data_IF_695886782625
#
_entry.id   IF_695886782625
#
_cell.length_a   1.000
_cell.length_b   1.000
_cell.length_c   1.000
_cell.angle_alpha   90.00
_cell.angle_beta   90.00
_cell.angle_gamma   90.00
#
_symmetry.space_group_name_H-M   'P 1'
#
loop_
_entity.id
_entity.type
_entity.pdbx_description
1 polymer ?
#
# COMPACT_ATOMS: atom_id res chain seq x y z
N UNK A 1 -26.43 -9.36 -6.50
CA UNK A 1 -25.57 -9.08 -5.42
C UNK A 1 -24.66 -7.76 -5.15
N UNK A 2 -25.17 -6.86 -3.87
CA UNK A 2 -24.20 -5.66 -4.31
C UNK A 2 -23.57 -5.75 -2.57
N UNK A 3 -22.05 -5.30 -3.04
CA UNK A 3 -21.28 -5.48 -1.66
C UNK A 3 -20.96 -4.27 -1.35
N UNK A 4 -20.52 -3.75 0.21
CA UNK A 4 -19.14 -2.64 0.48
C UNK A 4 -17.91 -2.95 1.01
N UNK A 5 -17.55 -2.45 1.22
CA UNK A 5 -16.16 -2.59 2.25
C UNK A 5 -16.09 -0.83 2.78
N UNK A 6 -15.98 -1.93 4.45
CA UNK A 6 -15.74 -0.75 5.51
C UNK A 6 -14.26 -1.14 6.29
N UNK A 7 -13.62 0.17 6.35
CA UNK A 7 -12.34 0.10 6.99
C UNK A 7 -12.49 -0.01 8.61
N UNK A 8 -12.06 -0.74 9.67
CA UNK A 8 -12.89 -1.27 11.25
C UNK A 8 -11.96 -0.17 11.86
N UNK A 9 -10.80 0.68 11.48
CA UNK A 9 -9.96 1.78 12.23
C UNK A 9 -10.45 2.86 11.76
N UNK A 10 -11.27 3.59 12.75
CA UNK A 10 -11.67 5.10 12.86
C UNK A 10 -12.97 5.58 13.58
N UNK A 11 -12.88 6.30 14.42
CA UNK A 11 -13.94 6.87 14.76
C UNK A 11 -15.17 7.54 14.00
N UNK A 12 -14.58 7.28 12.52
CA UNK A 12 -15.63 8.07 11.41
C UNK A 12 -15.14 7.57 10.15
N UNK A 13 -15.88 6.36 10.06
CA UNK A 13 -15.25 5.16 8.54
C UNK A 13 -16.69 5.07 7.71
N UNK A 14 -16.21 5.71 6.88
CA UNK A 14 -17.58 5.45 5.87
C UNK A 14 -17.11 4.26 4.68
N UNK A 15 -18.46 3.81 4.21
CA UNK A 15 -18.80 2.42 3.56
C UNK A 15 -18.05 2.97 2.29
N UNK A 16 -17.44 2.38 1.88
CA UNK A 16 -17.44 2.10 -0.19
C UNK A 16 -18.69 2.33 -0.84
N UNK A 17 -18.61 2.59 -1.85
CA UNK A 17 -19.61 2.78 -3.39
C UNK A 17 -20.13 1.50 -3.15
N UNK A 18 -21.16 0.83 -3.49
CA UNK A 18 -21.56 -0.57 -4.14
C UNK A 18 -20.42 -1.14 -5.36
N UNK A 19 -20.26 -1.87 -4.89
CA UNK A 19 -19.94 -2.63 -6.52
C UNK A 19 -20.88 -4.17 -6.58
N UNK A 20 -21.13 -4.31 -8.15
CA UNK A 20 -21.67 -5.74 -7.88
C UNK A 20 -21.18 -7.19 -8.55
N UNK A 21 -21.35 -7.80 -7.67
CA UNK A 21 -20.71 -9.35 -8.18
C UNK A 21 -21.28 -9.75 -8.94
N UNK A 22 -22.10 -9.67 -9.72
CA UNK A 22 -23.29 -9.91 -10.63
C UNK A 22 -22.67 -11.40 -11.96
N UNK A 23 -21.39 -10.62 -12.59
CA UNK A 23 -21.04 -12.01 -13.07
C UNK A 23 -19.41 -12.78 -12.34
N UNK A 24 -19.34 -13.89 -12.77
CA UNK A 24 -18.14 -14.62 -12.13
C UNK A 24 -17.07 -14.30 -13.25
N UNK A 25 -15.94 -13.50 -12.63
CA UNK A 25 -14.77 -12.89 -13.41
C UNK A 25 -14.88 -11.63 -12.79
N UNK A 26 -15.57 -10.93 -12.13
CA UNK A 26 -15.63 -9.11 -11.81
C UNK A 26 -14.56 -8.79 -11.01
N UNK A 27 -13.60 -7.83 -12.02
CA UNK A 27 -12.73 -7.21 -11.09
C UNK A 27 -12.94 -6.28 -11.04
N UNK A 28 -12.48 -4.83 -10.22
CA UNK A 28 -12.53 -3.77 -10.32
C UNK A 28 -11.82 -2.83 -8.87
N UNK A 29 -11.62 -1.70 -8.86
CA UNK A 29 -11.51 -0.59 -7.69
C UNK A 29 -12.59 -0.37 -6.74
N UNK A 30 -11.95 -0.36 -5.33
CA UNK A 30 -13.04 -0.30 -4.57
C UNK A 30 -12.34 0.47 -3.82
N UNK A 31 -13.26 1.74 -2.88
CA UNK A 31 -12.35 3.23 -2.04
C UNK A 31 -13.25 3.11 -1.17
N UNK A 32 -12.41 3.36 0.30
CA UNK A 32 -13.51 3.82 1.34
C UNK A 32 -12.79 4.96 1.94
N UNK A 33 -13.33 5.82 2.64
CA UNK A 33 -12.59 6.71 3.24
C UNK A 33 -12.85 6.43 4.48
N UNK A 34 -11.93 7.07 5.86
CA UNK A 34 -12.26 7.27 6.63
C UNK A 34 -10.46 8.01 7.30
N UNK A 35 -10.98 9.06 8.31
CA UNK A 35 -10.35 10.29 9.01
C UNK A 35 -9.31 10.85 7.93
N UNK A 36 -10.06 11.46 6.63
CA UNK A 36 -9.70 12.07 5.26
C UNK A 36 -8.28 11.53 4.51
N UNK A 37 -8.14 10.14 5.00
CA UNK A 37 -8.00 8.78 4.41
C UNK A 37 -8.47 8.26 3.80
N UNK A 38 -7.73 8.00 2.13
CA UNK A 38 -8.58 7.24 1.26
C UNK A 38 -7.95 5.72 0.57
N UNK A 39 -9.06 4.56 1.38
CA UNK A 39 -7.83 3.19 1.44
C UNK A 39 -8.82 3.11 -0.20
N UNK A 40 -7.83 2.46 -0.89
CA UNK A 40 -7.65 1.75 -2.17
C UNK A 40 -7.15 0.67 -2.38
N UNK A 41 -8.41 -0.11 -2.82
CA UNK A 41 -8.37 -2.21 -2.91
C UNK A 41 -8.62 -2.33 -4.14
N UNK A 42 -7.77 -2.68 -5.30
CA UNK A 42 -8.62 -3.84 -6.38
C UNK A 42 -9.60 -4.88 -5.69
N UNK A 43 -10.26 -5.36 -6.37
CA UNK A 43 -11.38 -6.44 -5.94
C UNK A 43 -11.12 -7.64 -7.34
N UNK A 44 -11.16 -9.16 -6.76
CA UNK A 44 -11.56 -10.04 -7.92
C UNK A 44 -12.68 -11.13 -7.15
N UNK A 45 -13.75 -11.55 -8.03
CA UNK A 45 -14.05 -12.22 -7.98
C UNK A 45 -14.58 -13.56 -8.20
N UNK A 46 -14.24 -14.80 -8.13
CA UNK A 46 -14.33 -16.40 -8.71
C UNK A 46 -14.71 -17.10 -8.40
N UNK A 47 -15.57 -18.09 -8.72
CA UNK A 47 -15.65 -19.15 -8.41
C UNK A 47 -15.11 -20.22 -7.35
N UNK A 48 -15.31 -20.37 -6.42
CA UNK A 48 -14.37 -22.00 -6.36
C UNK A 48 -14.59 -23.25 -6.68
N UNK A 49 -13.59 -23.87 -7.02
CA UNK A 49 -13.40 -24.92 -8.33
C UNK A 49 -14.55 -26.28 -7.97
N UNK A 50 -15.29 -26.37 -6.75
CA UNK A 50 -16.06 -27.34 -6.01
C UNK A 50 -17.11 -26.88 -5.06
N UNK A 51 -17.72 -25.55 -5.19
CA UNK A 51 -18.63 -25.12 -4.35
C UNK A 51 -18.95 -23.82 -5.11
N UNK A 52 -20.58 -23.91 -5.10
CA UNK A 52 -21.47 -22.45 -5.64
C UNK A 52 -21.09 -21.49 -4.76
N UNK A 53 -20.02 -21.37 -3.97
CA UNK A 53 -19.03 -20.25 -3.42
C UNK A 53 -18.05 -19.12 -3.99
N UNK A 54 -18.96 -18.40 -4.08
CA UNK A 54 -18.06 -17.14 -4.23
C UNK A 54 -17.12 -16.38 -3.42
N UNK A 55 -15.56 -16.46 -4.30
CA UNK A 55 -14.45 -16.21 -3.58
C UNK A 55 -14.22 -14.68 -4.11
N UNK A 56 -14.40 -13.71 -2.76
CA UNK A 56 -13.56 -12.29 -3.08
C UNK A 56 -12.85 -12.04 -2.65
N UNK A 57 -11.38 -11.69 -3.82
CA UNK A 57 -10.10 -11.35 -3.28
C UNK A 57 -10.33 -9.83 -3.15
N UNK A 58 -9.31 -9.37 -2.24
CA UNK A 58 -9.28 -7.48 -1.86
C UNK A 58 -7.99 -8.18 -1.71
N UNK A 59 -7.11 -6.81 -2.61
CA UNK A 59 -6.02 -6.80 -2.69
C UNK A 59 -5.42 -4.71 -2.73
N UNK A 60 -4.82 -4.67 -1.72
CA UNK A 60 -4.60 -3.68 -1.88
C UNK A 60 -3.38 -2.83 -3.36
N UNK A 61 -4.33 -1.24 -3.32
CA UNK A 61 -3.94 -0.76 -4.38
C UNK A 61 -2.63 -0.38 -5.15
N UNK A 62 -1.85 -0.05 -3.33
CA UNK A 62 -0.30 0.09 -3.42
C UNK A 62 0.37 -0.61 -2.14
N UNK A 63 1.62 -1.76 -2.64
CA UNK A 63 2.12 -2.20 -2.39
C UNK A 63 3.98 -2.36 -1.81
N UNK A 64 4.59 -2.43 -0.42
CA UNK A 64 5.86 -2.52 -0.76
C UNK A 64 5.93 -3.57 -0.67
N UNK A 65 7.57 -4.16 -1.32
CA UNK A 65 8.06 -5.30 -0.82
C UNK A 65 9.58 -5.20 -0.55
N UNK A 66 10.29 -5.00 0.71
CA UNK A 66 11.00 -5.12 1.13
C UNK A 66 12.36 -6.37 0.64
N UNK A 67 12.66 -6.53 -0.74
CA UNK A 67 13.73 -7.78 -1.48
C UNK A 67 14.82 -7.95 -0.88
N UNK A 68 15.40 -6.67 -0.02
CA UNK A 68 16.53 -6.79 0.74
C UNK A 68 17.05 -7.25 1.86
N UNK A 69 18.12 -8.00 2.24
CA UNK A 69 18.55 -8.50 3.00
C UNK A 69 18.76 -7.46 4.41
N UNK A 70 18.69 -5.90 4.12
CA UNK A 70 19.09 -5.15 5.38
C UNK A 70 17.45 -4.64 5.52
N UNK A 71 16.73 -4.19 6.73
CA UNK A 71 15.63 -3.96 7.26
C UNK A 71 15.70 -1.87 6.07
N UNK A 72 14.62 -1.96 5.68
CA UNK A 72 14.60 -0.21 4.87
C UNK A 72 13.64 0.66 5.56
N UNK A 73 13.47 1.71 5.58
CA UNK A 73 12.57 2.41 6.54
C UNK A 73 11.79 3.45 4.69
N UNK A 74 10.56 3.22 4.67
CA UNK A 74 9.85 4.23 3.58
C UNK A 74 9.08 5.38 3.99
N UNK A 75 9.24 6.57 3.30
CA UNK A 75 8.21 7.59 3.86
C UNK A 75 7.88 7.80 2.88
N UNK A 76 6.18 8.45 2.54
CA UNK A 76 5.97 9.67 1.56
C UNK A 76 6.17 10.71 1.59
N UNK A 77 6.67 11.19 0.82
CA UNK A 77 7.42 12.80 0.69
C UNK A 77 6.41 13.37 0.95
N UNK A 78 6.45 14.66 1.94
CA UNK A 78 5.63 15.71 1.93
C UNK A 78 5.33 15.05 3.35
N UNK A 79 5.38 13.71 4.01
CA UNK A 79 5.00 13.31 5.32
C UNK A 79 5.87 13.41 6.74
N UNK A 80 5.25 13.49 7.82
CA UNK A 80 6.00 13.48 9.27
C UNK A 80 6.76 12.47 9.22
N UNK A 81 8.16 12.46 9.19
CA UNK A 81 8.90 11.53 10.19
C UNK A 81 8.35 10.28 10.91
N UNK A 82 7.29 10.34 11.95
CA UNK A 82 6.65 10.03 12.51
C UNK A 82 6.12 8.70 11.92
N UNK A 83 5.79 8.98 10.54
CA UNK A 83 4.59 7.83 9.79
C UNK A 83 5.85 7.40 8.72
N UNK A 84 6.87 6.72 9.13
CA UNK A 84 7.88 5.96 8.57
C UNK A 84 6.96 4.71 8.54
N UNK A 85 7.44 3.83 7.46
CA UNK A 85 7.14 2.31 7.56
C UNK A 85 8.53 1.80 7.64
N UNK A 86 8.75 0.96 8.51
CA UNK A 86 10.05 0.60 8.59
C UNK A 86 9.48 -1.59 8.29
N UNK A 87 10.29 -2.06 7.44
CA UNK A 87 9.75 -3.11 6.68
C UNK A 87 11.57 -4.03 7.23
N UNK A 88 11.32 -5.32 7.67
CA UNK A 88 12.39 -5.99 8.08
C UNK A 88 12.44 -6.65 6.61
N UNK A 89 13.68 -7.49 6.49
CA UNK A 89 14.27 -8.02 5.36
C UNK A 89 13.12 -9.17 4.64
N UNK A 90 12.43 -9.24 3.40
CA UNK A 90 11.66 -9.99 3.14
C UNK A 90 10.09 -9.84 3.44
N UNK A 91 9.96 -8.95 4.16
CA UNK A 91 8.88 -8.30 4.76
C UNK A 91 7.99 -7.77 3.34
N UNK A 92 6.86 -7.68 3.41
CA UNK A 92 5.79 -7.05 2.35
C UNK A 92 4.62 -6.26 3.57
N UNK A 93 3.87 -5.50 2.71
CA UNK A 93 3.07 -4.06 3.60
C UNK A 93 2.60 -3.69 2.70
N UNK A 94 1.31 -3.49 3.03
CA UNK A 94 0.09 -2.53 2.27
C UNK A 94 0.44 -1.25 2.70
N UNK A 95 0.74 -0.21 1.39
CA UNK A 95 1.04 0.97 1.21
C UNK A 95 -0.19 2.33 0.83
N UNK A 96 -0.08 3.29 1.81
CA UNK A 96 -2.06 3.87 1.52
C UNK A 96 -1.62 5.15 1.53
N UNK A 97 -1.11 5.62 0.58
CA UNK A 97 -0.64 7.18 0.08
C UNK A 97 -1.63 8.35 0.98
N UNK A 98 -1.49 8.99 1.42
CA UNK A 98 -2.46 9.81 1.68
C UNK A 98 -1.72 11.11 1.11
N UNK A 99 -0.78 12.05 1.27
CA UNK A 99 -0.63 12.94 0.47
C UNK A 99 -1.08 12.81 -1.26
N UNK A 100 -0.71 11.50 -1.45
CA UNK A 100 -0.68 11.03 -3.26
C UNK A 100 -0.38 11.89 -4.16
N UNK A 101 0.92 12.36 -3.74
CA UNK A 101 2.09 13.40 -4.46
C UNK A 101 2.82 12.29 -5.31
N UNK A 102 2.49 10.57 -4.83
CA UNK A 102 3.24 9.90 -6.18
C UNK A 102 4.37 9.15 -5.73
N UNK A 103 5.07 10.49 -4.70
CA UNK A 103 6.30 10.40 -4.27
C UNK A 103 7.26 9.59 -2.64
N UNK A 104 7.83 8.50 -2.96
CA UNK A 104 8.66 8.30 -1.82
C UNK A 104 10.15 8.56 -1.64
N UNK A 105 10.57 8.59 -0.02
CA UNK A 105 11.94 8.26 0.60
C UNK A 105 11.92 6.90 1.03
N UNK A 106 13.43 6.31 0.55
CA UNK A 106 13.62 4.92 1.56
C UNK A 106 15.02 5.43 2.08
N UNK A 107 15.10 4.67 3.28
CA UNK A 107 16.37 4.92 4.18
C UNK A 107 16.92 3.30 4.35
N UNK A 108 17.92 2.95 4.14
CA UNK A 108 18.70 1.61 4.65
C UNK A 108 18.94 1.65 6.02
N UNK A 109 19.60 2.92 6.30
CA UNK A 109 20.30 2.72 7.66
C UNK A 109 19.00 3.49 8.40
N UNK A 110 18.98 2.56 9.68
CA UNK A 110 17.99 2.30 10.74
C UNK A 110 18.40 3.56 11.74
N UNK A 111 19.30 3.77 11.67
CA UNK A 111 20.65 5.41 12.40
C UNK A 111 20.23 6.74 12.33
N UNK A 112 19.59 7.22 13.32
CA UNK A 112 18.47 8.51 13.37
C UNK A 112 19.87 9.46 13.62
N UNK A 113 21.45 9.29 13.32
CA UNK A 113 22.23 9.43 13.57
C UNK A 113 23.21 9.95 11.60
N UNK A 114 22.40 9.09 10.59
CA UNK A 114 22.99 8.87 9.67
C UNK A 114 21.76 8.85 8.56
N UNK A 115 20.70 9.14 9.10
CA UNK A 115 19.38 9.33 8.04
C UNK A 115 19.78 9.83 6.80
N UNK A 116 19.98 8.71 5.71
CA UNK A 116 20.28 9.53 4.78
C UNK A 116 19.10 9.01 3.43
N UNK A 117 18.29 9.51 3.88
CA UNK A 117 17.13 9.49 2.83
C UNK A 117 17.37 9.87 1.15
N UNK A 118 16.92 8.82 0.54
CA UNK A 118 17.02 9.04 -1.00
C UNK A 118 16.40 10.46 -1.48
N UNK A 119 16.65 10.50 -2.83
CA UNK A 119 16.26 11.15 -3.74
C UNK A 119 14.77 10.89 -3.43
N UNK A 120 13.61 11.60 -4.12
CA UNK A 120 12.57 11.02 -3.83
C UNK A 120 12.22 10.91 -5.18
N UNK A 121 11.30 9.47 -5.55
CA UNK A 121 11.25 8.55 -7.05
C UNK A 121 9.66 8.44 -6.91
N UNK A 122 8.94 7.99 -7.67
CA UNK A 122 8.00 8.32 -8.29
C UNK A 122 7.19 6.59 -8.36
N UNK A 123 6.39 5.96 -7.09
CA UNK A 123 5.79 4.90 -7.15
C UNK A 123 5.21 4.10 -7.84
N UNK A 124 4.21 5.27 -8.78
CA UNK A 124 3.46 5.27 -9.95
C UNK A 124 4.51 4.82 -11.20
N UNK A 125 5.09 5.12 -11.53
CA UNK A 125 5.80 5.04 -12.96
C UNK A 125 6.17 3.39 -12.43
N UNK A 126 6.25 2.39 -13.64
CA UNK A 126 6.85 1.34 -13.79
C UNK A 126 8.24 1.58 -13.92
N UNK A 127 9.35 1.27 -13.30
CA UNK A 127 10.68 1.07 -13.18
C UNK A 127 11.47 0.42 -12.53
N UNK A 128 12.79 1.13 -12.72
CA UNK A 128 13.96 0.12 -11.38
C UNK A 128 14.27 1.81 -11.26
N UNK A 129 14.30 1.97 -9.75
CA UNK A 129 15.52 2.93 -9.35
C UNK A 129 16.95 2.33 -8.90
N UNK A 130 18.10 3.40 -8.77
CA UNK A 130 19.32 2.65 -8.30
C UNK A 130 19.59 3.98 -7.03
N UNK A 131 19.64 3.37 -6.24
CA UNK A 131 20.14 3.96 -4.72
C UNK A 131 21.53 3.98 -4.11
N UNK A 132 22.08 5.03 -4.30
CA UNK A 132 23.86 5.32 -4.05
C UNK A 132 23.69 4.92 -2.66
N UNK A 133 24.18 3.53 -1.89
CA UNK A 133 24.24 4.09 -0.45
C UNK A 133 26.01 4.85 -0.34
N UNK A 134 25.74 4.97 0.52
CA UNK A 134 26.93 6.19 1.27
C UNK A 134 27.33 5.38 2.42
N UNK A 135 28.52 4.56 2.18
CA UNK A 135 28.71 3.43 3.25
C UNK A 135 28.83 4.69 4.68
N UNK A 136 28.19 4.34 5.83
CA UNK A 136 28.48 4.81 6.74
C UNK A 136 30.00 4.08 7.18
N UNK A 137 30.87 5.37 7.28
CA UNK A 137 32.46 5.04 7.88
C UNK A 137 32.74 4.66 9.27
#
# INVERSE_FOLDING_TARGET
VSVRVKTKNGSWSDWSSNFSLDTVGSEGIVSSSTDNKVYQMGFTCKMATFSFTKVITLTPFYMIHNKTEDTITVLEYDRPVSDTIKLKPKEFVSFWPQINNGKILVDVFDEPSLTTWSSPFDYRNKGSYLLRLNSAK
#
